data_IF_362820611018
#
_entry.id   IF_362820611018
#
_cell.length_a   1.000
_cell.length_b   1.000
_cell.length_c   1.000
_cell.angle_alpha   90.00
_cell.angle_beta   90.00
_cell.angle_gamma   90.00
#
_symmetry.space_group_name_H-M   'P 1'
#
loop_
_entity.id
_entity.type
_entity.pdbx_description
1 polymer ?
#
# COMPACT_ATOMS: atom_id res chain seq x y z
N UNK A 1 6.63 -5.68 -16.14
CA UNK A 1 5.16 -5.06 -14.95
C UNK A 1 5.61 -6.09 -14.23
N UNK A 2 5.82 -6.07 -12.92
CA UNK A 2 4.67 -7.09 -11.80
C UNK A 2 3.77 -6.53 -11.30
N UNK A 3 2.68 -7.34 -11.12
CA UNK A 3 1.36 -7.34 -10.66
C UNK A 3 1.41 -8.21 -9.44
N UNK A 4 1.09 -7.83 -8.21
CA UNK A 4 1.05 -8.24 -6.96
C UNK A 4 -0.01 -8.02 -6.08
N UNK A 5 -0.46 -8.22 -5.10
CA UNK A 5 -1.51 -7.99 -3.83
C UNK A 5 -1.80 -7.78 -2.51
N UNK A 6 -2.50 -7.22 -1.86
CA UNK A 6 -2.62 -7.57 -0.44
C UNK A 6 -3.64 -8.38 0.05
N UNK A 7 -2.76 -9.89 0.09
CA UNK A 7 -3.99 -11.00 -0.42
C UNK A 7 -4.50 -11.69 1.11
N UNK A 8 -4.25 -10.92 2.09
CA UNK A 8 -4.84 -11.27 3.34
C UNK A 8 -6.64 -10.96 3.22
N UNK A 9 -6.84 -9.80 2.26
CA UNK A 9 -8.14 -9.38 1.46
C UNK A 9 -8.94 -10.57 1.38
N UNK A 10 -7.96 -11.73 0.69
CA UNK A 10 -8.74 -12.73 -0.12
C UNK A 10 -8.50 -14.02 1.20
N UNK A 11 -7.66 -14.16 1.64
CA UNK A 11 -7.60 -14.83 2.75
C UNK A 11 -6.34 -14.90 3.99
N UNK A 12 -7.11 -14.82 4.58
CA UNK A 12 -5.98 -14.87 6.13
C UNK A 12 -4.68 -16.13 6.53
N UNK A 13 -4.83 -17.09 5.12
CA UNK A 13 -3.98 -18.50 5.56
C UNK A 13 -3.26 -17.88 4.60
N UNK A 14 -1.50 -18.04 5.00
CA UNK A 14 -0.88 -17.53 3.63
C UNK A 14 -0.59 -18.24 2.52
N UNK A 15 -1.13 -19.89 2.71
CA UNK A 15 -1.24 -21.08 1.59
C UNK A 15 -2.13 -20.45 0.71
N UNK A 16 -3.56 -20.24 0.97
CA UNK A 16 -4.22 -19.20 0.38
C UNK A 16 -4.21 -18.38 -0.02
N UNK A 17 -3.42 -17.06 0.28
CA UNK A 17 -3.12 -16.48 -0.37
C UNK A 17 -2.01 -16.44 -1.47
N UNK A 18 -0.86 -17.82 -1.30
CA UNK A 18 -0.02 -18.12 -2.56
C UNK A 18 -0.81 -18.79 -3.51
N UNK A 19 -2.30 -19.75 -3.33
CA UNK A 19 -2.89 -20.19 -4.40
C UNK A 19 -3.65 -19.28 -5.00
N UNK A 20 -4.36 -18.17 -4.24
CA UNK A 20 -4.72 -16.93 -5.01
C UNK A 20 -4.44 -16.42 -6.07
N UNK A 21 -2.85 -16.22 -5.71
CA UNK A 21 -2.10 -15.46 -6.48
C UNK A 21 -1.22 -16.08 -7.77
N UNK A 22 -1.54 -17.62 -7.45
CA UNK A 22 -1.10 -18.14 -8.56
C UNK A 22 -2.18 -18.54 -9.34
N UNK A 23 -3.33 -18.51 -8.85
CA UNK A 23 -4.39 -18.69 -10.00
C UNK A 23 -4.77 -17.03 -10.45
N UNK A 24 -4.41 -16.31 -10.17
CA UNK A 24 -3.84 -14.83 -11.06
C UNK A 24 -2.77 -14.82 -12.06
N UNK A 25 -2.04 -15.66 -11.78
CA UNK A 25 -0.74 -16.11 -12.61
C UNK A 25 0.16 -14.98 -12.18
N UNK A 26 0.39 -14.68 -10.41
CA UNK A 26 1.01 -14.08 -10.14
C UNK A 26 2.13 -14.88 -9.48
N UNK A 27 3.47 -14.46 -8.84
CA UNK A 27 4.47 -15.29 -8.06
C UNK A 27 4.99 -14.34 -7.27
N UNK A 28 4.41 -13.43 -6.79
CA UNK A 28 4.92 -12.39 -5.59
C UNK A 28 3.51 -11.74 -4.74
N UNK A 29 3.99 -11.55 -3.53
CA UNK A 29 3.31 -10.96 -2.26
C UNK A 29 3.29 -9.31 -2.36
N UNK A 30 2.83 -8.89 -1.60
CA UNK A 30 2.62 -8.04 -0.67
C UNK A 30 2.15 -8.28 0.87
N UNK A 31 2.76 -8.18 1.62
CA UNK A 31 2.88 -9.29 3.07
C UNK A 31 2.09 -8.08 3.74
N UNK A 32 0.98 -8.51 4.32
CA UNK A 32 0.40 -7.52 5.56
C UNK A 32 -0.28 -8.22 6.43
N UNK A 33 -0.68 -9.20 6.53
CA UNK A 33 -1.49 -10.36 8.12
C UNK A 33 -1.18 -11.56 7.47
N UNK A 34 -0.39 -12.05 8.55
CA UNK A 34 -0.31 -13.77 8.12
C UNK A 34 -1.26 -14.21 9.34
N UNK A 35 -2.50 -15.05 8.98
CA UNK A 35 -3.74 -15.05 9.96
C UNK A 35 -4.40 -13.60 10.85
N UNK A 36 -4.55 -12.95 11.80
CA UNK A 36 -4.87 -12.07 12.13
C UNK A 36 -3.81 -10.56 12.92
N UNK A 37 -2.21 -11.66 12.24
CA UNK A 37 -1.21 -10.68 13.22
C UNK A 37 -0.20 -9.88 11.82
N UNK A 38 0.28 -9.15 12.03
CA UNK A 38 1.07 -8.26 11.03
C UNK A 38 2.47 -9.00 10.79
N UNK A 39 2.68 -9.01 9.71
CA UNK A 39 4.05 -9.30 9.33
C UNK A 39 5.06 -9.05 10.16
N UNK A 40 5.37 -7.96 10.70
CA UNK A 40 5.98 -6.96 10.95
C UNK A 40 6.16 -7.31 12.37
N UNK A 41 4.78 -7.93 13.34
CA UNK A 41 4.41 -7.81 14.78
C UNK A 41 4.22 -9.59 15.19
N UNK A 42 4.85 -10.67 13.99
CA UNK A 42 4.74 -11.97 14.28
C UNK A 42 5.72 -12.61 15.08
N UNK A 43 6.02 -13.48 15.81
CA UNK A 43 6.68 -13.98 16.44
C UNK A 43 8.02 -14.71 15.14
N UNK A 44 9.33 -14.47 15.86
CA UNK A 44 10.34 -15.34 14.84
C UNK A 44 10.19 -16.88 14.42
N UNK A 45 9.51 -17.19 15.58
CA UNK A 45 9.13 -18.93 15.48
C UNK A 45 8.22 -19.05 13.72
N UNK A 46 7.17 -17.77 14.08
CA UNK A 46 5.56 -17.78 13.37
C UNK A 46 6.70 -17.24 11.97
N UNK A 47 7.70 -16.41 11.86
CA UNK A 47 8.44 -16.05 10.59
C UNK A 47 9.40 -16.70 10.33
N UNK A 48 10.11 -17.50 10.77
CA UNK A 48 10.24 -18.75 9.80
C UNK A 48 9.49 -19.68 9.42
N UNK A 49 8.76 -19.90 10.01
CA UNK A 49 7.62 -20.80 8.95
C UNK A 49 7.09 -20.15 7.40
N UNK A 50 6.60 -19.08 7.95
CA UNK A 50 6.19 -17.93 7.02
C UNK A 50 7.48 -17.83 5.30
N UNK A 51 9.03 -17.62 6.03
CA UNK A 51 10.18 -17.79 5.63
C UNK A 51 10.15 -19.03 4.52
N UNK A 52 10.28 -20.44 5.42
CA UNK A 52 9.79 -21.52 4.69
C UNK A 52 9.31 -21.84 3.52
N UNK A 53 8.07 -21.83 3.56
CA UNK A 53 6.59 -21.50 2.79
C UNK A 53 7.29 -21.12 2.02
N UNK A 54 7.44 -19.43 1.91
CA UNK A 54 7.54 -18.70 0.40
C UNK A 54 8.65 -19.41 -0.25
N UNK A 55 9.77 -19.68 0.44
CA UNK A 55 11.00 -20.19 -0.31
C UNK A 55 10.94 -21.91 -1.50
N UNK A 56 10.15 -22.63 -0.32
CA UNK A 56 9.61 -23.82 -0.95
C UNK A 56 8.27 -23.46 -2.10
N UNK A 57 7.61 -22.78 -1.78
CA UNK A 57 6.91 -22.03 -2.94
C UNK A 57 7.22 -21.43 -3.80
N UNK A 58 8.31 -20.98 -3.74
CA UNK A 58 8.88 -19.95 -4.08
C UNK A 58 8.24 -18.81 -5.36
N UNK A 59 7.59 -17.83 -3.96
CA UNK A 59 6.78 -16.85 -4.29
C UNK A 59 8.05 -16.13 -3.62
N UNK A 60 8.14 -14.59 -4.37
CA UNK A 60 8.72 -13.45 -3.80
C UNK A 60 8.32 -12.39 -2.88
N UNK A 61 8.20 -11.86 -2.66
CA UNK A 61 7.94 -10.40 -1.72
C UNK A 61 8.59 -9.05 -2.06
N UNK A 62 7.36 -8.37 -2.76
CA UNK A 62 7.38 -7.17 -2.97
C UNK A 62 8.12 -5.65 -1.63
N UNK A 63 6.95 -6.01 -0.65
CA UNK A 63 6.57 -4.97 -0.20
C UNK A 63 5.94 -5.64 1.14
N UNK A 64 6.46 -4.89 2.27
CA UNK A 64 5.71 -5.21 3.94
C UNK A 64 4.80 -4.06 4.11
N UNK A 65 3.46 -4.14 4.26
CA UNK A 65 2.20 -2.70 4.89
C UNK A 65 2.32 -3.57 6.11
N UNK A 66 3.11 -2.56 6.69
CA UNK A 66 3.37 -2.39 8.25
C UNK A 66 2.64 -1.85 8.66
N UNK A 67 2.16 -1.73 10.21
CA UNK A 67 1.81 -0.53 10.98
C UNK A 67 2.41 0.38 11.41
N UNK A 68 3.19 0.72 11.05
CA UNK A 68 4.22 1.73 11.64
C UNK A 68 3.05 3.20 10.74
N UNK A 69 3.36 4.40 11.71
CA UNK A 69 2.09 5.32 11.48
C UNK A 69 1.04 5.15 11.01
N UNK A 70 0.52 3.97 11.36
CA UNK A 70 -0.88 3.78 10.43
C UNK A 70 -1.96 4.95 11.01
N UNK A 71 -3.07 4.49 10.41
CA UNK A 71 -4.25 4.72 11.14
C UNK A 71 -4.74 4.76 12.95
N UNK A 72 -4.34 3.24 13.18
CA UNK A 72 -4.31 3.30 14.66
C UNK A 72 -3.14 3.71 15.64
N UNK A 73 -2.22 4.82 15.05
CA UNK A 73 -1.38 5.10 15.62
C UNK A 73 -1.01 6.61 15.40
N UNK A 74 -2.17 7.13 16.37
CA UNK A 74 -2.22 8.34 16.41
C UNK A 74 -0.59 9.04 16.63
N UNK A 75 -0.52 10.58 16.56
CA UNK A 75 0.92 11.23 16.81
C UNK A 75 1.12 11.31 18.26
N UNK A 76 0.27 11.09 18.83
CA UNK A 76 0.43 10.77 20.74
C UNK A 76 1.35 9.33 21.16
N UNK A 77 1.29 8.78 20.03
CA UNK A 77 1.34 6.94 20.43
C UNK A 77 3.19 6.86 20.75
N UNK A 78 3.45 6.11 21.69
CA UNK A 78 4.66 5.65 21.74
C UNK A 78 5.44 5.89 20.63
N UNK A 79 6.41 6.49 20.18
CA UNK A 79 7.09 6.66 19.09
C UNK A 79 8.07 5.53 18.55
N UNK A 80 8.79 4.73 20.13
CA UNK A 80 9.64 3.60 19.97
C UNK A 80 8.80 2.22 19.65
N UNK A 81 7.77 2.46 19.45
CA UNK A 81 6.88 1.03 18.91
C UNK A 81 7.08 0.89 17.31
N UNK A 82 6.93 2.05 16.80
CA UNK A 82 7.57 2.09 15.43
C UNK A 82 8.83 2.00 14.47
N UNK A 83 9.84 2.60 15.82
CA UNK A 83 11.44 2.33 15.89
C UNK A 83 11.50 0.81 15.75
N UNK A 84 11.08 0.23 16.67
CA UNK A 84 10.92 -1.43 16.86
C UNK A 84 11.14 -2.26 15.98
N UNK A 85 9.16 -2.16 15.57
CA UNK A 85 8.98 -2.37 14.42
C UNK A 85 9.42 -2.26 12.85
N UNK A 86 10.46 -1.77 12.73
CA UNK A 86 11.13 -1.27 11.73
C UNK A 86 12.02 -1.74 12.05
N UNK A 87 12.92 -1.82 13.09
CA UNK A 87 14.03 -2.60 13.15
C UNK A 87 13.94 -4.12 13.48
N UNK A 88 12.98 -4.87 13.34
CA UNK A 88 12.15 -6.22 13.38
C UNK A 88 12.08 -6.57 11.82
N UNK A 89 11.32 -5.58 10.77
CA UNK A 89 11.19 -5.86 9.78
C UNK A 89 12.45 -6.05 8.70
N UNK A 90 13.58 -5.18 9.26
CA UNK A 90 13.92 -5.11 8.18
C UNK A 90 15.43 -6.32 8.04
N UNK A 91 15.57 -7.07 8.96
CA UNK A 91 16.16 -8.55 8.88
C UNK A 91 15.43 -9.13 7.91
N UNK A 92 14.01 -9.49 8.24
CA UNK A 92 12.93 -10.12 7.90
C UNK A 92 12.57 -10.07 6.41
N UNK A 93 12.92 -9.10 5.83
CA UNK A 93 12.79 -8.20 4.87
C UNK A 93 13.34 -8.25 3.75
N UNK A 94 15.51 -8.00 4.31
CA UNK A 94 16.61 -9.01 3.82
C UNK A 94 16.47 -10.16 3.73
N UNK A 95 15.81 -11.06 4.06
CA UNK A 95 15.79 -12.35 4.36
C UNK A 95 14.73 -13.38 3.03
N UNK A 96 13.74 -11.83 3.13
CA UNK A 96 12.81 -12.25 1.49
C UNK A 96 13.22 -11.89 0.31
N UNK A 97 14.07 -10.87 0.13
CA UNK A 97 14.59 -9.84 -0.83
C UNK A 97 13.92 -9.00 -0.75
N UNK A 98 12.56 -8.56 0.05
CA UNK A 98 11.94 -7.18 -0.43
C UNK A 98 12.37 -5.76 0.69
N UNK A 99 12.46 -5.06 -0.59
CA UNK A 99 12.96 -3.52 0.04
C UNK A 99 11.81 -2.74 0.49
N UNK A 100 11.03 -2.95 0.09
CA UNK A 100 9.70 -1.96 0.54
C UNK A 100 8.82 -2.03 1.87
N UNK A 101 9.06 -1.03 2.48
CA UNK A 101 7.98 -1.33 3.52
C UNK A 101 7.21 -0.11 3.34
N UNK A 102 5.83 -0.45 3.34
CA UNK A 102 4.48 0.57 3.46
C UNK A 102 4.37 0.74 5.11
N UNK A 103 4.72 2.89 5.16
CA UNK A 103 4.34 3.44 6.05
C UNK A 103 3.04 4.51 6.23
N UNK A 104 2.59 5.35 7.27
CA UNK A 104 1.82 6.33 7.02
C UNK A 104 2.62 7.45 7.42
N UNK A 105 1.54 8.31 8.08
CA UNK A 105 2.05 9.50 8.83
C UNK A 105 1.39 9.97 9.81
N UNK A 106 1.03 9.31 10.80
CA UNK A 106 0.48 9.54 12.44
C UNK A 106 -1.01 10.59 12.13
N UNK A 107 -2.22 9.97 12.85
CA UNK A 107 -3.39 10.81 12.67
C UNK A 107 -3.12 11.41 13.67
N UNK A 108 -4.13 12.72 13.59
CA UNK A 108 -3.67 13.85 15.15
C UNK A 108 -4.58 13.27 15.96
N UNK A 109 -4.14 13.45 17.04
CA UNK A 109 -4.44 13.74 18.27
C UNK A 109 -4.38 14.77 19.61
N UNK A 110 -5.37 15.70 18.31
CA UNK A 110 -5.40 17.02 19.37
C UNK A 110 -4.24 17.78 19.61
N UNK A 111 -3.30 17.91 18.74
CA UNK A 111 -2.26 19.09 18.38
C UNK A 111 -2.56 20.04 17.52
N UNK A 112 -1.65 20.97 17.61
CA UNK A 112 -1.99 22.32 16.08
C UNK A 112 -1.63 21.81 15.19
N UNK A 113 -2.00 21.64 14.06
CA UNK A 113 -1.60 21.57 12.59
C UNK A 113 -0.04 21.80 12.70
N UNK A 114 0.70 23.00 13.63
CA UNK A 114 2.17 23.09 12.79
C UNK A 114 2.94 21.97 14.12
N UNK A 115 2.32 21.98 15.13
CA UNK A 115 2.87 20.93 15.66
C UNK A 115 2.88 19.47 15.94
N UNK A 116 1.93 18.72 15.00
CA UNK A 116 1.28 17.86 14.25
C UNK A 116 2.45 17.75 13.45
N UNK A 117 2.66 18.34 12.05
CA UNK A 117 3.57 18.73 10.87
C UNK A 117 5.23 18.31 12.00
N UNK A 118 5.63 19.31 12.66
CA UNK A 118 6.59 19.21 12.97
C UNK A 118 7.09 18.24 13.86
N UNK A 119 6.26 16.96 14.72
CA UNK A 119 6.37 16.07 15.24
C UNK A 119 6.77 14.82 13.95
N UNK A 120 5.75 14.88 13.15
CA UNK A 120 5.29 14.22 12.25
C UNK A 120 6.72 13.73 11.41
N UNK A 121 7.19 15.32 11.10
CA UNK A 121 8.27 15.10 10.24
C UNK A 121 9.23 14.83 10.86
N UNK A 122 9.54 14.80 12.13
CA UNK A 122 10.52 14.42 13.10
C UNK A 122 10.59 13.17 13.06
N UNK A 123 9.75 12.47 13.13
CA UNK A 123 9.60 11.00 13.40
C UNK A 123 10.03 10.12 12.10
N UNK A 124 9.39 10.80 11.23
CA UNK A 124 9.49 10.09 9.77
C UNK A 124 11.11 9.76 9.35
N UNK A 125 11.95 11.39 9.63
CA UNK A 125 13.39 11.75 9.37
C UNK A 125 14.02 10.81 10.21
N UNK A 126 13.12 10.19 11.64
CA UNK A 126 14.17 9.48 12.25
C UNK A 126 14.01 7.47 11.61
N UNK A 127 12.83 7.58 11.60
CA UNK A 127 12.31 5.81 10.62
C UNK A 127 13.09 6.14 9.77
N UNK A 128 13.31 7.10 8.58
CA UNK A 128 14.05 7.18 7.48
C UNK A 128 15.65 6.78 7.74
N UNK A 129 16.17 7.63 8.31
CA UNK A 129 17.49 7.18 9.11
C UNK A 129 17.95 6.04 9.20
N UNK A 130 16.82 5.31 10.18
CA UNK A 130 17.02 3.61 10.38
C UNK A 130 16.88 3.38 9.39
N UNK A 131 16.14 2.80 8.35
CA UNK A 131 15.74 2.54 6.99
C UNK A 131 16.81 2.98 6.22
N UNK A 132 17.60 3.95 6.30
CA UNK A 132 18.67 3.48 5.52
C UNK A 132 20.14 2.84 5.89
N UNK A 133 20.04 3.04 7.10
CA UNK A 133 21.36 1.96 7.84
C UNK A 133 20.54 0.40 7.60
N UNK A 134 19.68 0.19 7.45
CA UNK A 134 19.41 -1.25 6.88
C UNK A 134 18.83 -1.86 5.59
N UNK A 135 19.26 -0.94 4.49
CA UNK A 135 19.15 -0.69 3.33
C UNK A 135 17.89 -1.33 2.81
N UNK A 136 17.01 -0.13 3.53
CA UNK A 136 15.27 -0.22 3.01
C UNK A 136 14.35 0.92 2.51
N UNK A 137 13.77 0.56 1.40
CA UNK A 137 12.80 1.93 1.22
C UNK A 137 11.47 1.88 2.29
N UNK A 138 11.19 3.29 2.82
CA UNK A 138 9.50 3.49 3.55
C UNK A 138 9.02 4.03 2.25
N UNK A 139 7.93 3.41 2.12
CA UNK A 139 7.14 3.92 0.81
C UNK A 139 5.94 4.32 1.15
N UNK A 140 5.98 5.71 1.46
CA UNK A 140 4.45 6.51 2.52
C UNK A 140 3.42 6.32 1.42
N UNK A 141 2.26 6.05 2.41
CA UNK A 141 0.79 5.78 1.20
C UNK A 141 0.22 7.32 1.42
N UNK A 142 -0.35 7.69 0.53
CA UNK A 142 -1.39 8.97 0.70
C UNK A 142 -2.64 8.57 1.28
N UNK A 143 -2.62 8.05 2.88
CA UNK A 143 -3.50 7.57 3.15
C UNK A 143 -4.00 8.38 4.47
N UNK A 144 -4.63 8.27 5.46
CA UNK A 144 -4.92 9.17 7.19
C UNK A 144 -3.33 9.60 7.14
N UNK A 145 -3.25 10.41 8.18
CA UNK A 145 -1.89 11.29 8.95
C UNK A 145 -1.72 12.27 7.80
N UNK A 146 -0.24 12.94 8.46
CA UNK A 146 -0.40 14.41 7.91
C UNK A 146 -0.34 14.46 7.15
N UNK A 147 0.85 13.56 6.29
CA UNK A 147 1.67 13.58 4.92
C UNK A 147 0.87 13.22 4.15
N UNK A 148 -0.63 12.35 4.13
CA UNK A 148 -1.47 11.20 3.37
C UNK A 148 -2.97 12.39 3.15
N UNK A 149 -2.62 13.48 3.80
CA UNK A 149 -4.13 13.96 4.06
C UNK A 149 -4.40 15.27 2.76
N UNK A 150 -3.45 15.83 2.01
CA UNK A 150 -3.37 16.36 1.10
C UNK A 150 -1.88 16.04 -0.17
N UNK A 151 -2.23 16.91 -1.45
CA UNK A 151 -0.76 16.82 -1.98
C UNK A 151 0.64 17.41 -1.54
N UNK A 152 -0.15 18.88 -0.65
CA UNK A 152 0.89 19.98 -0.05
C UNK A 152 1.61 18.83 0.72
N UNK A 153 0.83 18.77 1.70
CA UNK A 153 1.00 17.79 2.63
C UNK A 153 2.61 16.95 2.23
N UNK A 154 1.86 16.14 1.50
CA UNK A 154 3.11 14.97 0.90
C UNK A 154 4.05 15.78 0.85
N UNK A 155 4.30 16.67 -0.66
CA UNK A 155 5.22 17.12 -1.48
C UNK A 155 6.39 17.96 0.03
N UNK A 156 5.70 18.81 1.09
CA UNK A 156 6.30 19.29 2.45
C UNK A 156 6.94 17.88 3.36
N UNK A 157 6.21 16.75 3.42
CA UNK A 157 6.92 15.96 4.12
C UNK A 157 8.20 15.50 3.41
N UNK A 158 8.29 15.19 1.81
CA UNK A 158 9.33 14.59 1.16
C UNK A 158 10.39 15.42 1.29
N UNK A 159 10.03 16.50 0.97
CA UNK A 159 10.75 17.98 1.09
C UNK A 159 11.66 18.11 2.19
N UNK A 160 10.84 18.19 3.60
CA UNK A 160 11.41 18.51 4.95
C UNK A 160 12.24 16.82 5.40
N UNK A 161 11.27 15.87 5.01
CA UNK A 161 12.73 14.72 5.20
C UNK A 161 13.57 14.10 4.42
N UNK A 162 13.74 15.08 3.37
CA UNK A 162 14.87 14.72 2.08
C UNK A 162 15.98 13.34 2.62
N UNK A 163 15.22 12.51 2.33
CA UNK A 163 15.57 11.45 2.33
C UNK A 163 15.48 10.27 1.30
N UNK A 164 16.33 9.53 -0.08
CA UNK A 164 16.32 8.61 -0.56
C UNK A 164 15.25 7.49 0.03
N UNK A 165 15.41 7.07 1.33
CA UNK A 165 14.71 6.46 1.69
C UNK A 165 13.29 6.52 2.13
N UNK A 166 12.76 7.93 1.95
CA UNK A 166 11.43 7.81 2.15
C UNK A 166 11.03 8.11 0.13
N UNK A 167 10.13 7.25 0.20
CA UNK A 167 9.55 6.87 -1.31
C UNK A 167 7.95 7.38 -1.03
N UNK A 168 7.42 6.65 -2.41
CA UNK A 168 6.17 7.04 -2.21
C UNK A 168 5.52 5.55 -2.81
N UNK A 169 4.89 4.95 -2.36
CA UNK A 169 3.20 4.24 -2.52
C UNK A 169 2.47 5.05 -2.65
N UNK A 170 1.90 5.03 -4.04
CA UNK A 170 0.53 5.78 -4.25
C UNK A 170 -0.96 4.60 -4.41
N UNK A 171 -1.71 5.43 -3.52
CA UNK A 171 -2.82 4.24 -3.56
C UNK A 171 -3.60 5.14 -4.50
N UNK A 172 -4.62 4.58 -5.83
CA UNK A 172 -5.00 5.47 -6.18
C UNK A 172 -6.82 5.91 -5.56
N UNK A 173 -7.67 5.25 -4.53
CA UNK A 173 -8.35 4.80 -4.18
C UNK A 173 -8.78 6.12 -2.78
N UNK A 174 -7.42 6.09 -2.21
CA UNK A 174 -7.53 6.56 -0.91
C UNK A 174 -8.20 8.31 -0.90
N UNK A 175 -7.95 8.91 -2.33
CA UNK A 175 -8.08 10.50 -1.78
C UNK A 175 -10.01 10.49 -2.18
N UNK A 176 -10.27 9.83 -2.93
CA UNK A 176 -11.91 9.39 -3.12
C UNK A 176 -12.16 9.23 -1.89
N UNK A 177 -11.82 7.62 -0.69
CA UNK A 177 -12.24 7.25 -0.10
C UNK A 177 -11.59 8.14 1.12
N UNK A 178 -11.42 8.94 1.54
CA UNK A 178 -11.21 10.03 2.32
C UNK A 178 -12.20 11.11 2.23
N UNK A 179 -12.75 11.73 1.47
CA UNK A 179 -13.72 12.38 1.04
C UNK A 179 -13.55 13.21 0.21
N UNK A 180 -11.99 13.24 -0.50
CA UNK A 180 -11.53 14.51 -1.52
C UNK A 180 -12.64 14.50 -3.08
N UNK A 181 -12.63 15.30 -3.64
CA UNK A 181 -13.59 15.61 -5.14
C UNK A 181 -12.73 14.34 -5.68
N UNK A 182 -13.63 14.10 -7.11
CA UNK A 182 -12.82 12.94 -7.63
C UNK A 182 -11.22 13.67 -8.24
N UNK A 183 -11.39 14.38 -8.67
CA UNK A 183 -10.56 15.68 -9.71
C UNK A 183 -9.51 15.71 -8.46
N UNK A 184 -9.11 15.75 -7.27
CA UNK A 184 -7.90 15.85 -6.88
C UNK A 184 -7.19 14.72 -6.68
N UNK A 185 -7.76 13.72 -6.76
CA UNK A 185 -7.06 12.36 -7.01
C UNK A 185 -5.68 12.78 -8.05
N UNK A 186 -5.97 13.39 -8.88
CA UNK A 186 -5.26 13.74 -10.16
C UNK A 186 -4.05 14.33 -9.51
N UNK A 187 -4.13 15.82 -8.84
CA UNK A 187 -3.66 16.36 -8.32
C UNK A 187 -2.41 15.93 -7.23
N UNK A 188 -2.65 14.89 -6.55
CA UNK A 188 -2.06 13.77 -5.62
C UNK A 188 -1.49 12.54 -6.25
N UNK A 189 -1.75 12.60 -7.19
CA UNK A 189 -1.11 11.41 -8.39
C UNK A 189 0.33 12.23 -8.95
N UNK A 190 0.23 13.44 -9.44
CA UNK A 190 1.34 14.52 -10.43
C UNK A 190 2.48 14.59 -9.40
N UNK A 191 1.48 15.35 -7.67
CA UNK A 191 2.31 15.31 -6.71
C UNK A 191 3.68 14.79 -6.21
N UNK A 192 2.53 12.99 -6.83
CA UNK A 192 3.61 11.62 -6.00
C UNK A 192 4.69 11.16 -6.82
N UNK A 193 4.43 11.82 -8.44
CA UNK A 193 4.61 11.06 -9.31
C UNK A 193 6.10 10.44 -9.54
N UNK A 194 7.47 11.75 -9.10
CA UNK A 194 8.87 12.08 -8.94
C UNK A 194 8.87 10.71 -7.95
N UNK A 195 8.50 10.34 -7.13
CA UNK A 195 8.66 9.37 -6.23
C UNK A 195 7.56 7.89 -6.25
N UNK A 196 7.05 7.76 -6.68
CA UNK A 196 5.95 6.61 -7.13
C UNK A 196 7.07 5.55 -6.97
N UNK A 197 7.52 4.63 -6.42
CA UNK A 197 8.05 3.15 -6.58
C UNK A 197 7.43 2.52 -6.23
N UNK A 198 6.00 2.23 -5.47
CA UNK A 198 5.28 1.22 -5.61
C UNK A 198 4.00 1.91 -5.58
N UNK A 199 2.68 0.72 -6.27
CA UNK A 199 1.42 1.55 -6.55
C UNK A 199 0.25 0.59 -6.03
N UNK A 200 -0.64 1.13 -5.30
CA UNK A 200 -1.95 0.38 -4.80
C UNK A 200 -3.18 0.62 -5.68
N UNK A 201 -3.50 -0.41 -5.84
CA UNK A 201 -5.09 -0.39 -6.77
C UNK A 201 -5.97 -0.09 -6.32
N UNK A 202 -6.46 0.53 -6.12
CA UNK A 202 -7.72 0.53 -4.94
C UNK A 202 -8.76 1.29 -6.08
N UNK A 203 -10.17 1.24 -5.83
CA UNK A 203 -10.96 2.24 -6.71
C UNK A 203 -12.49 1.92 -5.47
N UNK A 204 -13.08 3.41 -5.84
CA UNK A 204 -14.31 3.67 -4.63
C UNK A 204 -14.97 4.77 -5.65
N UNK A 205 -16.17 5.12 -5.06
CA UNK A 205 -17.14 5.72 -5.53
C UNK A 205 -17.70 6.55 -4.36
N UNK A 206 -18.02 7.92 -4.14
CA UNK A 206 -19.03 8.26 -3.22
C UNK A 206 -20.28 8.50 -4.03
N UNK A 207 -21.37 7.90 -3.35
CA UNK A 207 -22.79 7.40 -3.43
C UNK A 207 -23.31 8.59 -3.44
N UNK A 208 -24.61 8.84 -3.78
CA UNK A 208 -25.87 9.94 -3.88
C UNK A 208 -25.85 10.28 -2.50
N UNK A 209 -25.69 9.28 -1.34
CA UNK A 209 -26.03 9.52 0.31
C UNK A 209 -24.63 9.82 1.04
N UNK A 210 -23.40 10.66 -0.12
CA UNK A 210 -22.52 10.72 0.26
C UNK A 210 -21.56 10.12 0.85
N UNK A 211 -22.07 8.44 1.19
CA UNK A 211 -21.56 6.92 1.65
C UNK A 211 -19.51 6.81 0.47
N UNK A 212 -19.10 6.23 0.94
CA UNK A 212 -18.02 5.72 0.05
C UNK A 212 -18.24 4.29 -0.18
N UNK A 213 -18.43 3.82 -1.31
CA UNK A 213 -18.54 2.31 -1.91
C UNK A 213 -17.11 2.02 -2.40
N UNK A 214 -16.44 0.79 -2.61
CA UNK A 214 -15.06 0.40 -3.05
C UNK A 214 -16.09 -0.25 -4.13
N UNK A 215 -15.62 -0.16 -5.50
CA UNK A 215 -15.39 -0.61 -6.37
C UNK A 215 -14.36 -1.43 -6.97
N UNK A 216 -14.79 -2.44 -8.55
CA UNK A 216 -13.67 -2.88 -9.36
C UNK A 216 -13.06 -1.95 -9.72
N UNK A 217 -11.73 -2.16 -10.11
CA UNK A 217 -10.67 -1.48 -10.98
C UNK A 217 -11.22 -0.99 -12.12
N UNK A 218 -12.11 0.82 -12.12
CA UNK A 218 -12.45 1.27 -13.15
C UNK A 218 -13.65 1.75 -13.10
N UNK A 219 -14.51 1.39 -12.61
CA UNK A 219 -15.72 1.18 -12.07
C UNK A 219 -15.82 2.29 -11.08
N UNK A 220 -15.19 3.23 -10.08
CA UNK A 220 -15.16 3.85 -9.60
C UNK A 220 -14.63 5.26 -9.93
N UNK A 221 -14.41 6.21 -9.61
CA UNK A 221 -14.28 7.72 -8.86
C UNK A 221 -12.45 7.75 -9.10
N UNK A 222 -11.93 7.16 -8.83
CA UNK A 222 -10.55 7.14 -8.58
C UNK A 222 -9.67 7.26 -9.58
N UNK A 223 -10.03 7.53 -10.68
CA UNK A 223 -9.28 7.86 -11.95
C UNK A 223 -8.37 6.40 -12.34
N UNK A 224 -8.16 5.50 -11.96
CA UNK A 224 -7.49 4.39 -12.05
C UNK A 224 -6.85 4.21 -13.71
N UNK A 225 -7.83 3.74 -14.35
CA UNK A 225 -7.22 3.79 -15.46
C UNK A 225 -6.32 4.92 -16.21
N UNK A 226 -6.63 5.79 -15.67
CA UNK A 226 -5.95 7.10 -16.51
C UNK A 226 -4.82 7.29 -15.79
N UNK A 227 -4.23 7.20 -14.18
CA UNK A 227 -2.87 6.95 -13.34
C UNK A 227 -2.32 5.46 -13.91
N UNK A 228 -2.95 4.10 -14.08
CA UNK A 228 -2.07 3.45 -14.27
C UNK A 228 -1.89 3.32 -16.23
N UNK A 229 -2.62 4.19 -17.07
CA UNK A 229 -1.64 4.39 -18.39
C UNK A 229 -0.85 5.62 -18.13
N UNK A 230 -1.00 6.61 -17.65
CA UNK A 230 0.39 7.45 -17.59
C UNK A 230 1.45 6.91 -16.32
N UNK A 231 1.62 6.10 -15.69
CA UNK A 231 2.44 5.43 -15.34
C UNK A 231 3.40 4.46 -16.47
N UNK A 232 2.18 3.81 -17.41
CA UNK A 232 3.07 2.77 -18.50
C UNK A 232 3.55 3.65 -19.31
N UNK A 233 3.13 5.12 -19.95
CA UNK A 233 3.64 5.99 -20.82
C UNK A 233 4.61 6.73 -19.96
N UNK A 234 5.45 6.72 -19.36
CA UNK A 234 6.76 7.16 -18.47
C UNK A 234 7.39 6.09 -18.32
N UNK A 235 7.28 4.78 -18.35
CA UNK A 235 7.70 3.48 -18.32
C UNK A 235 7.88 3.44 -16.84
N UNK A 236 6.91 3.30 -15.73
CA UNK A 236 6.93 2.84 -15.24
C UNK A 236 7.41 1.09 -14.63
N UNK A 237 8.30 1.08 -13.99
CA UNK A 237 9.08 -0.42 -13.97
C UNK A 237 8.96 -1.12 -12.57
N UNK A 238 8.20 -0.57 -11.24
CA UNK A 238 7.70 -1.08 -10.10
C UNK A 238 6.66 -2.16 -10.56
N UNK A 239 5.61 -2.04 -9.04
CA UNK A 239 4.72 -3.26 -8.82
C UNK A 239 3.53 -2.47 -8.66
N UNK A 240 2.51 -3.25 -9.38
CA UNK A 240 1.18 -2.84 -9.14
C UNK A 240 0.66 -3.59 -8.08
N UNK A 241 0.05 -3.34 -7.58
CA UNK A 241 -0.55 -4.11 -6.16
C UNK A 241 -2.02 -3.76 -5.70
N UNK A 242 -2.83 -4.52 -5.54
CA UNK A 242 -4.06 -4.92 -5.70
C UNK A 242 -4.59 -4.35 -4.12
N UNK A 243 -5.32 -3.49 -3.53
CA UNK A 243 -6.03 -3.84 -2.38
C UNK A 243 -7.58 -3.44 -2.34
N UNK A 244 -8.29 -4.33 -3.08
CA UNK A 244 -9.21 -3.99 -3.08
C UNK A 244 -10.66 -3.88 -2.46
N UNK A 245 -10.54 -3.82 -0.83
CA UNK A 245 -11.59 -3.08 0.17
C UNK A 245 -12.87 -3.49 0.20
N UNK A 246 -13.23 -3.92 -1.19
CA UNK A 246 -14.28 -4.81 -1.57
C UNK A 246 -15.15 -5.56 -0.26
N UNK A 247 -13.92 -6.33 -0.14
CA UNK A 247 -14.90 -7.48 1.00
C UNK A 247 -14.27 -7.35 1.90
N UNK A 248 -13.95 -6.38 2.87
CA UNK A 248 -12.81 -6.29 3.43
C UNK A 248 -12.99 -4.58 4.39
N UNK A 249 -14.08 -4.56 4.44
CA UNK A 249 -14.44 -3.13 4.79
C UNK A 249 -13.40 -3.01 6.27
N UNK A 250 -12.56 -3.03 6.63
CA UNK A 250 -11.78 -3.15 7.34
C UNK A 250 -11.76 -2.26 8.51
N UNK A 251 -12.05 -1.02 8.31
CA UNK A 251 -12.47 0.30 9.23
C UNK A 251 -13.87 0.24 9.68
N UNK A 252 -14.55 -0.70 9.13
CA UNK A 252 -15.81 -0.47 9.31
C UNK A 252 -16.45 -2.19 10.07
N UNK A 253 -15.45 -3.16 10.11
CA UNK A 253 -15.60 -3.80 11.26
C UNK A 253 -16.85 -5.34 10.07
N UNK A 254 -17.12 -4.86 8.79
CA UNK A 254 -18.19 -5.39 8.23
C UNK A 254 -17.05 -6.95 7.53
N UNK A 255 -16.93 -7.65 7.31
CA UNK A 255 -15.88 -8.80 6.32
C UNK A 255 -17.07 -10.02 5.76
N UNK A 256 -17.23 -10.42 4.91
CA UNK A 256 -17.58 -11.18 3.75
C UNK A 256 -17.04 -12.43 4.39
N UNK A 257 -17.79 -13.59 4.12
CA UNK A 257 -17.51 -14.85 3.88
C UNK A 257 -15.95 -15.29 3.27
N UNK A 258 -15.63 -16.04 4.30
CA UNK A 258 -13.77 -16.38 3.77
C UNK A 258 -13.90 -16.79 2.36
N UNK A 259 -15.31 -17.26 1.81
CA UNK A 259 -15.52 -17.62 0.12
C UNK A 259 -15.73 -16.78 -0.41
N UNK A 260 -16.47 -15.99 -0.29
CA UNK A 260 -16.90 -14.68 -0.91
C UNK A 260 -15.50 -13.49 -0.87
N UNK A 261 -14.69 -13.26 0.22
CA UNK A 261 -13.31 -12.28 -0.02
C UNK A 261 -12.50 -13.00 -0.97
N UNK A 262 -12.06 -14.35 -1.26
CA UNK A 262 -11.91 -14.97 -2.44
C UNK A 262 -12.00 -14.71 -3.54
N UNK A 263 -13.16 -15.03 -3.82
CA UNK A 263 -14.00 -14.79 -5.18
C UNK A 263 -13.80 -13.23 -5.88
N UNK A 264 -14.21 -11.94 -4.82
CA UNK A 264 -14.18 -10.51 -4.87
C UNK A 264 -13.02 -10.60 -4.99
N UNK A 265 -11.88 -11.07 -4.33
CA UNK A 265 -10.52 -10.54 -4.12
C UNK A 265 -9.68 -11.19 -5.92
N UNK A 266 -10.02 -12.52 -6.59
CA UNK A 266 -9.85 -13.10 -7.66
C UNK A 266 -10.39 -12.43 -8.77
N UNK A 267 -11.35 -12.16 -8.39
CA UNK A 267 -12.22 -11.18 -9.80
C UNK A 267 -11.74 -9.73 -10.19
N UNK A 268 -11.33 -8.56 -8.76
CA UNK A 268 -10.34 -7.87 -8.50
C UNK A 268 -8.99 -8.11 -9.91
N UNK A 269 -8.10 -9.01 -9.30
CA UNK A 269 -7.36 -8.98 -9.91
C UNK A 269 -7.03 -9.65 -11.45
N UNK A 270 -8.35 -10.51 -11.79
CA UNK A 270 -8.91 -10.55 -13.50
C UNK A 270 -8.72 -9.39 -13.79
N UNK A 271 -9.52 -8.43 -13.23
CA UNK A 271 -9.88 -7.10 -13.77
C UNK A 271 -9.04 -6.40 -13.86
N UNK A 272 -8.17 -6.11 -12.87
CA UNK A 272 -6.52 -5.60 -13.02
C UNK A 272 -5.82 -6.20 -14.09
N UNK A 273 -5.85 -7.51 -14.39
CA UNK A 273 -4.86 -8.11 -15.33
C UNK A 273 -5.22 -7.72 -16.98
N UNK A 274 -6.80 -7.50 -17.29
CA UNK A 274 -7.71 -7.35 -18.47
C UNK A 274 -7.17 -5.72 -18.73
N UNK A 275 -7.22 -4.88 -17.17
CA UNK A 275 -6.98 -3.32 -17.85
C UNK A 275 -5.54 -3.44 -18.04
N UNK A 276 -4.40 -3.88 -17.36
CA UNK A 276 -2.72 -3.48 -17.30
C UNK A 276 -2.55 -4.09 -19.10
N UNK A 277 -3.28 -4.84 -19.72
CA UNK A 277 -3.17 -5.66 -20.58
C UNK A 277 -3.51 -4.81 -21.82
N UNK A 278 -4.51 -4.45 -22.14
CA UNK A 278 -4.96 -3.25 -22.86
C UNK A 278 -4.71 -1.90 -22.68
N UNK A 279 -4.06 -1.44 -21.57
CA UNK A 279 -3.14 -0.12 -21.41
C UNK A 279 -1.93 -0.51 -21.94
N UNK A 280 -1.14 -1.63 -21.68
CA UNK A 280 0.20 -1.55 -22.63
C UNK A 280 0.12 -2.05 -24.01
N UNK A 281 -1.45 -3.21 -24.49
CA UNK A 281 -1.18 -2.95 -26.13
C UNK A 281 -1.37 -1.45 -27.05
N UNK A 282 -1.63 0.03 -25.70
CA UNK A 282 -2.09 1.07 -26.53
C UNK A 282 -0.76 1.78 -26.41
N UNK A 283 -0.09 1.57 -25.14
CA UNK A 283 1.48 2.01 -25.45
C UNK A 283 2.34 1.11 -26.33
N UNK A 284 2.09 0.64 -26.99
CA UNK A 284 3.40 0.16 -28.16
C UNK A 284 2.74 0.66 -29.50
N UNK A 285 4.46 1.26 -29.79
CA UNK A 285 4.17 2.24 -31.37
C UNK A 285 3.41 1.03 -32.39
N UNK A 286 2.47 1.39 -32.93
CA UNK A 286 2.12 0.90 -34.48
C UNK A 286 3.26 0.67 -35.36
N UNK A 287 3.57 -0.68 -35.35
CA UNK A 287 4.79 -1.27 -36.42
C UNK A 287 4.19 -0.59 -37.86
#
# INVERSE_FOLDING_TARGET
>A
MIITGIADEGSPELKDQIRIHRELGWNTLELRLIGKTNVCAIDDSAFDRVYATLQEQQVGVICFASSIANWARPITSEFQADVEELKRAMPRMRRLGARFIRVMSYPNDGLSETDWRKETVRRMRELARIAADGDVIMVHENCSGWGGMSPENQKILLEEVHSPNLQIVFDTGNPVGEGHPPEETWDFYQTALPFIKHVHIKDCAKTDKGEIEYTYPGEGQSMVRRILGSLLDLGYDGAFSIEPHIAAQIHLGTSSSGKEAEEIYLEYGRRTNAMLAELTELTEPAE
#
